data_IF_320647776337
#
_entry.id   IF_320647776337
#
_cell.length_a   1.000
_cell.length_b   1.000
_cell.length_c   1.000
_cell.angle_alpha   90.00
_cell.angle_beta   90.00
_cell.angle_gamma   90.00
#
_symmetry.space_group_name_H-M   'P 1'
#
loop_
_entity.id
_entity.type
_entity.pdbx_description
1 polymer ?
#
# COMPACT_ATOMS: atom_id res chain seq x y z
N UNK A 1 10.91 27.84 13.25
CA UNK A 1 11.85 26.42 13.52
C UNK A 1 11.81 24.91 13.54
N UNK A 2 12.25 24.61 13.10
CA UNK A 2 11.44 23.02 13.27
C UNK A 2 12.11 22.53 14.96
N UNK A 3 10.36 22.94 15.72
CA UNK A 3 10.33 22.28 17.40
C UNK A 3 11.09 20.45 17.30
N UNK A 4 11.53 20.39 18.00
CA UNK A 4 11.80 19.05 18.48
C UNK A 4 10.58 18.32 18.81
N UNK A 5 9.32 19.08 19.03
CA UNK A 5 8.41 18.25 19.03
C UNK A 5 7.02 18.01 18.01
N UNK A 6 7.73 18.16 16.76
CA UNK A 6 7.46 18.36 15.55
C UNK A 6 7.65 16.76 15.07
N UNK A 7 8.32 15.86 15.89
CA UNK A 7 8.78 15.04 15.22
C UNK A 7 7.96 14.12 16.71
N UNK A 8 7.01 14.29 16.99
CA UNK A 8 6.29 13.45 18.21
C UNK A 8 5.56 12.44 17.43
N UNK A 9 4.65 13.00 16.42
CA UNK A 9 3.67 12.56 15.70
C UNK A 9 3.93 10.70 14.79
N UNK A 10 5.62 11.28 14.25
CA UNK A 10 6.27 10.11 13.51
C UNK A 10 7.01 9.20 14.53
N UNK A 11 7.62 9.44 15.73
CA UNK A 11 7.61 8.51 16.64
C UNK A 11 7.23 7.82 17.55
N UNK A 12 5.53 8.55 17.54
CA UNK A 12 4.53 7.93 18.52
C UNK A 12 4.27 6.54 17.12
N UNK A 13 3.56 6.59 15.78
CA UNK A 13 3.58 5.99 14.83
C UNK A 13 4.49 4.52 14.91
N UNK A 14 6.07 5.27 15.14
CA UNK A 14 7.09 3.69 14.66
C UNK A 14 7.00 3.23 16.14
N UNK A 15 6.65 3.52 17.37
CA UNK A 15 6.75 3.34 18.24
C UNK A 15 5.64 2.52 18.46
N UNK A 16 4.28 2.84 18.11
CA UNK A 16 3.04 1.72 18.09
C UNK A 16 3.43 0.50 16.97
N UNK A 17 3.72 0.97 16.06
CA UNK A 17 4.66 0.00 15.63
C UNK A 17 5.45 -0.93 15.81
N UNK A 18 6.21 -0.68 16.36
CA UNK A 18 7.66 -1.51 17.41
C UNK A 18 6.60 -2.42 18.24
N UNK A 19 5.42 -1.92 18.89
CA UNK A 19 4.70 -2.90 20.36
C UNK A 19 3.60 -3.81 19.26
N UNK A 20 3.96 -3.95 17.60
CA UNK A 20 2.86 -4.64 17.34
C UNK A 20 1.81 -4.33 17.77
N UNK A 21 0.96 -3.17 17.76
CA UNK A 21 -0.28 -2.36 17.44
C UNK A 21 -0.60 -2.43 16.12
N UNK A 22 -2.27 -2.77 16.52
CA UNK A 22 -2.89 -3.03 14.81
C UNK A 22 -3.04 -1.68 13.95
N UNK A 23 -2.39 -2.04 12.73
CA UNK A 23 -2.14 -0.68 11.72
C UNK A 23 -3.27 0.60 12.19
N UNK A 24 -4.70 -0.23 12.15
CA UNK A 24 -5.78 1.58 12.21
C UNK A 24 -5.32 1.87 13.45
N UNK A 25 -5.73 1.71 14.72
CA UNK A 25 -5.14 2.60 15.44
C UNK A 25 -4.30 3.30 15.60
N UNK A 26 -2.98 1.99 14.82
CA UNK A 26 -1.36 2.98 14.76
C UNK A 26 -1.31 4.64 14.14
N UNK A 27 -2.47 4.61 12.92
CA UNK A 27 -2.26 6.09 11.95
C UNK A 27 -3.01 6.59 12.55
N UNK A 28 -4.50 6.14 13.05
CA UNK A 28 -5.09 6.93 13.95
C UNK A 28 -4.27 8.07 14.84
N UNK A 29 -4.17 7.34 15.74
CA UNK A 29 -2.95 8.11 17.23
C UNK A 29 -2.18 8.97 16.36
N UNK A 30 -1.26 8.87 15.67
CA UNK A 30 -0.64 9.35 14.55
C UNK A 30 -1.04 10.88 14.38
N UNK A 31 -2.25 10.46 13.72
CA UNK A 31 -3.12 11.10 12.96
C UNK A 31 -3.51 12.86 14.22
N UNK A 32 -4.21 11.77 15.29
CA UNK A 32 -4.62 12.76 16.35
C UNK A 32 -3.11 13.77 16.73
N UNK A 33 -1.90 13.02 17.25
CA UNK A 33 -1.07 13.10 17.76
C UNK A 33 -0.60 14.94 17.15
N UNK A 34 -0.32 14.49 15.41
CA UNK A 34 0.04 14.92 14.55
C UNK A 34 -1.46 16.63 14.51
N UNK A 35 -3.22 16.52 14.74
CA UNK A 35 -3.21 17.32 15.09
C UNK A 35 -3.44 18.05 16.53
N UNK A 36 -3.40 17.25 17.42
CA UNK A 36 -2.62 18.15 18.61
C UNK A 36 -1.67 19.32 18.36
N UNK A 37 -0.39 18.39 18.10
CA UNK A 37 0.84 19.03 18.03
C UNK A 37 0.74 20.32 16.93
N UNK A 38 -0.10 20.24 15.74
CA UNK A 38 -0.23 21.75 15.42
C UNK A 38 -0.50 22.74 15.81
N UNK A 39 -2.16 22.25 16.62
CA UNK A 39 -2.33 23.12 17.72
C UNK A 39 -1.17 24.03 18.62
N UNK A 40 -0.59 23.04 19.08
CA UNK A 40 0.32 23.70 19.84
C UNK A 40 1.35 24.29 19.81
N UNK A 41 1.61 24.59 18.63
CA UNK A 41 2.47 25.05 17.59
C UNK A 41 1.45 26.56 16.80
N UNK A 42 0.46 26.77 17.24
CA UNK A 42 -0.28 27.61 16.94
C UNK A 42 -1.59 27.75 16.05
N UNK A 43 -0.86 26.51 15.13
CA UNK A 43 -1.82 26.53 14.05
C UNK A 43 -3.41 26.51 15.04
N UNK A 44 -4.61 27.24 13.49
CA UNK A 44 -5.77 27.06 14.52
C UNK A 44 -6.31 26.08 13.68
N UNK A 45 -7.71 25.66 14.77
CA UNK A 45 -8.25 24.51 14.39
C UNK A 45 -8.89 24.34 13.02
N UNK A 46 -9.26 25.99 12.51
CA UNK A 46 -9.72 25.80 10.86
C UNK A 46 -8.67 25.43 9.97
N UNK A 47 -7.12 25.71 10.11
CA UNK A 47 -6.02 25.43 9.42
C UNK A 47 -5.72 24.15 9.50
N UNK A 48 -5.90 23.05 10.55
CA UNK A 48 -5.80 22.04 10.66
C UNK A 48 -6.56 20.97 10.04
N UNK A 49 -8.11 21.94 9.70
CA UNK A 49 -9.35 20.54 9.61
C UNK A 49 -8.79 21.37 7.61
N UNK A 50 -9.02 22.48 7.87
CA UNK A 50 -8.62 22.78 5.98
C UNK A 50 -7.81 21.59 5.56
N UNK A 51 -5.98 21.30 6.11
CA UNK A 51 -5.06 20.78 6.22
C UNK A 51 -5.49 19.53 5.84
N UNK A 52 -6.20 18.81 6.61
CA UNK A 52 -6.63 17.26 6.30
C UNK A 52 -7.88 17.33 5.32
N UNK A 53 -8.30 18.41 5.33
CA UNK A 53 -9.67 18.29 4.06
C UNK A 53 -9.09 18.48 2.75
N UNK A 54 -8.19 19.44 2.44
CA UNK A 54 -7.66 20.16 0.99
C UNK A 54 -6.44 19.88 0.95
N UNK A 55 -5.73 19.20 1.56
CA UNK A 55 -3.89 19.06 2.01
C UNK A 55 -3.56 20.42 2.32
N UNK A 56 -2.20 20.35 2.83
CA UNK A 56 -1.41 21.04 3.28
C UNK A 56 -0.83 21.94 2.46
N UNK A 57 -0.59 22.90 2.58
CA UNK A 57 -0.63 24.30 1.40
C UNK A 57 1.22 25.13 2.04
N UNK A 58 2.53 25.27 1.66
CA UNK A 58 3.63 25.57 2.45
C UNK A 58 3.46 26.94 1.85
N UNK A 59 2.87 28.03 3.14
CA UNK A 59 2.78 29.76 2.15
C UNK A 59 4.32 29.89 2.04
N UNK A 60 5.09 29.90 2.78
CA UNK A 60 6.45 30.41 2.27
C UNK A 60 7.02 29.56 0.95
N UNK A 61 6.67 28.74 0.86
CA UNK A 61 7.45 28.21 -0.38
C UNK A 61 6.52 28.29 -1.62
N UNK A 62 4.88 28.49 -1.51
CA UNK A 62 4.58 28.79 -2.54
C UNK A 62 4.85 30.68 -2.73
N UNK A 63 4.80 31.13 -1.94
CA UNK A 63 5.29 32.67 -2.45
C UNK A 63 6.68 32.69 -2.62
N UNK A 64 7.45 31.93 -2.34
CA UNK A 64 9.12 32.16 -3.02
C UNK A 64 8.77 31.19 -4.45
N UNK A 65 7.89 30.53 -4.72
CA UNK A 65 7.96 29.84 -6.02
C UNK A 65 7.23 30.77 -7.17
N UNK A 66 5.75 31.92 -6.46
CA UNK A 66 5.43 32.80 -6.95
C UNK A 66 6.16 34.04 -7.30
N UNK A 67 7.54 34.21 -6.50
CA UNK A 67 8.38 35.57 -6.23
C UNK A 67 8.59 36.05 -7.97
N UNK A 68 8.59 36.95 -8.23
CA UNK A 68 9.07 37.80 -9.70
C UNK A 68 10.29 38.00 -9.37
N UNK A 69 10.77 38.58 -8.10
CA UNK A 69 12.29 39.47 -8.35
C UNK A 69 13.09 38.37 -6.82
N UNK A 70 14.30 38.41 -7.05
CA UNK A 70 15.14 37.72 -5.71
C UNK A 70 15.10 38.48 -4.89
N UNK A 71 14.98 40.39 -4.80
CA UNK A 71 14.73 40.79 -3.35
C UNK A 71 13.59 40.09 -2.82
N UNK A 72 12.35 39.58 -2.83
CA UNK A 72 11.56 39.19 -2.23
C UNK A 72 11.48 37.91 -1.61
N UNK A 73 12.37 36.91 -2.15
CA UNK A 73 13.07 35.46 -1.96
C UNK A 73 13.70 36.17 -0.98
N UNK A 74 14.94 36.94 -1.03
CA UNK A 74 15.55 37.27 0.21
C UNK A 74 14.97 38.09 1.12
N UNK A 75 14.18 38.60 1.40
CA UNK A 75 13.09 38.73 2.17
C UNK A 75 12.26 37.68 2.37
N UNK A 76 11.69 36.79 1.89
CA UNK A 76 10.86 35.92 2.64
C UNK A 76 12.18 34.65 3.34
N UNK A 77 13.53 34.59 3.16
CA UNK A 77 14.51 33.64 3.67
C UNK A 77 15.01 34.26 4.39
N UNK A 78 15.06 35.73 5.24
CA UNK A 78 15.72 36.20 5.87
C UNK A 78 16.02 35.29 7.30
N UNK A 79 17.36 34.79 6.91
CA UNK A 79 17.93 34.28 8.08
C UNK A 79 18.67 33.04 7.22
N UNK A 80 18.29 32.59 6.24
CA UNK A 80 18.93 32.11 5.58
C UNK A 80 20.20 32.85 4.93
N UNK A 81 21.86 32.00 3.90
CA UNK A 81 22.45 32.35 2.92
C UNK A 81 21.61 33.09 1.87
N UNK A 82 21.80 34.42 1.44
CA UNK A 82 21.57 35.36 0.39
C UNK A 82 21.17 34.54 -0.95
N UNK A 83 20.34 34.26 -1.51
CA UNK A 83 20.61 33.78 -3.22
C UNK A 83 21.02 34.58 -4.15
N UNK A 84 22.24 34.15 -5.03
CA UNK A 84 22.47 35.27 -5.91
C UNK A 84 21.78 35.01 -6.85
N UNK A 85 21.50 36.64 -7.65
CA UNK A 85 20.97 36.79 -8.58
C UNK A 85 21.04 35.81 -10.45
N UNK A 86 22.69 34.92 -10.26
CA UNK A 86 22.26 33.96 -11.19
C UNK A 86 21.67 32.61 -10.71
N UNK A 87 21.20 32.22 -9.27
CA UNK A 87 20.20 31.41 -8.93
C UNK A 87 19.29 31.35 -8.99
N UNK A 88 18.25 32.58 -9.10
CA UNK A 88 17.10 32.95 -9.28
C UNK A 88 15.86 31.69 -9.97
N UNK A 89 16.28 31.78 -11.47
CA UNK A 89 15.40 30.40 -11.61
C UNK A 89 15.46 29.03 -10.98
N UNK A 90 16.45 28.47 -10.88
CA UNK A 90 16.85 27.42 -10.09
C UNK A 90 16.14 27.18 -8.71
N UNK A 91 16.10 28.54 -7.73
CA UNK A 91 15.85 28.54 -6.61
C UNK A 91 13.89 28.23 -6.91
N UNK A 92 13.25 29.24 -7.89
CA UNK A 92 11.87 29.16 -8.10
C UNK A 92 11.29 27.69 -8.22
N UNK A 93 12.09 26.99 -9.43
CA UNK A 93 11.44 25.85 -9.65
C UNK A 93 11.77 24.63 -9.04
N UNK A 94 12.54 24.67 -8.43
CA UNK A 94 12.94 24.19 -6.74
C UNK A 94 12.05 24.15 -5.78
N UNK A 95 11.79 25.66 -5.41
CA UNK A 95 10.86 25.88 -4.73
C UNK A 95 9.03 25.50 -4.87
N UNK A 96 8.78 25.11 -6.68
CA UNK A 96 7.82 24.58 -7.11
C UNK A 96 7.32 23.09 -7.35
N UNK A 97 8.80 22.86 -7.53
CA UNK A 97 8.91 21.24 -7.06
C UNK A 97 8.64 20.59 -5.71
N UNK A 98 8.53 21.60 -4.87
CA UNK A 98 8.77 21.30 -3.40
C UNK A 98 7.34 21.47 -3.25
N UNK A 99 6.70 22.65 -3.64
CA UNK A 99 5.20 23.21 -3.65
C UNK A 99 4.55 21.45 -3.72
N UNK A 100 4.64 21.22 -5.33
CA UNK A 100 3.96 19.93 -5.51
C UNK A 100 4.48 18.27 -4.53
N UNK A 101 5.25 18.55 -4.35
CA UNK A 101 5.62 17.26 -3.08
C UNK A 101 4.94 16.94 -1.61
N UNK A 102 4.67 18.91 -1.78
CA UNK A 102 3.85 18.75 -0.09
C UNK A 102 2.61 18.94 -0.14
N UNK A 103 1.87 19.98 -1.60
CA UNK A 103 0.54 19.70 -1.92
C UNK A 103 -0.02 17.66 -2.15
N UNK A 104 -0.90 17.30 -1.52
CA UNK A 104 -0.84 16.08 -1.52
C UNK A 104 -2.70 16.16 -1.68
N UNK A 105 -3.58 17.58 -1.88
CA UNK A 105 -4.97 17.50 -2.12
C UNK A 105 -5.54 16.93 -0.47
N UNK A 106 -5.13 16.21 0.24
CA UNK A 106 -5.75 15.40 1.58
C UNK A 106 -6.57 14.60 0.98
N UNK A 107 -8.02 14.66 2.12
CA UNK A 107 -8.84 14.20 2.02
C UNK A 107 -9.62 13.82 0.24
N UNK A 108 -9.82 14.85 -0.17
CA UNK A 108 -10.60 15.87 -1.60
C UNK A 108 -9.29 15.17 -2.53
N UNK A 109 -8.21 15.08 -2.62
CA UNK A 109 -7.22 14.54 -3.47
C UNK A 109 -7.17 13.07 -3.28
N UNK A 110 -8.06 12.21 -2.21
CA UNK A 110 -8.58 10.82 -2.30
C UNK A 110 -9.57 10.68 -2.95
N UNK A 111 -10.80 11.34 -3.14
CA UNK A 111 -12.05 11.01 -3.28
C UNK A 111 -12.21 10.05 -4.55
N UNK A 112 -11.47 10.18 -5.66
CA UNK A 112 -11.80 9.44 -6.75
C UNK A 112 -11.41 7.85 -6.57
N UNK A 113 -10.20 8.15 -5.55
CA UNK A 113 -9.56 6.37 -5.02
C UNK A 113 -10.70 5.60 -4.08
N UNK A 114 -11.06 6.68 -3.04
CA UNK A 114 -12.69 6.07 -2.64
C UNK A 114 -13.60 5.79 -3.15
N UNK A 115 -14.47 6.81 -4.26
CA UNK A 115 -14.79 6.29 -5.05
C UNK A 115 -14.79 4.90 -5.78
N UNK A 116 -13.72 4.72 -6.51
CA UNK A 116 -13.09 3.34 -7.10
C UNK A 116 -13.73 2.54 -6.13
N UNK A 117 -12.96 2.36 -4.61
CA UNK A 117 -12.69 1.43 -4.22
C UNK A 117 -14.42 0.77 -3.41
N UNK A 118 -15.10 2.06 -3.48
CA UNK A 118 -16.97 1.76 -3.38
C UNK A 118 -17.51 0.99 -4.28
N UNK A 119 -16.84 1.39 -5.60
CA UNK A 119 -17.63 0.56 -6.72
C UNK A 119 -16.94 -0.50 -6.92
N UNK A 120 -15.57 -0.66 -6.70
CA UNK A 120 -15.05 -2.46 -6.76
C UNK A 120 -15.53 -3.24 -5.61
N UNK A 121 -15.75 -2.92 -4.49
CA UNK A 121 -16.20 -3.39 -3.45
C UNK A 121 -17.49 -3.90 -3.79
N UNK A 122 -18.87 -2.90 -4.34
CA UNK A 122 -20.12 -3.56 -4.52
C UNK A 122 -19.83 -4.94 -5.28
N UNK A 123 -19.15 -4.18 -6.56
CA UNK A 123 -19.38 -5.35 -7.78
C UNK A 123 -18.14 -6.58 -7.61
N UNK A 124 -17.49 -6.53 -6.20
CA UNK A 124 -16.44 -7.82 -6.21
C UNK A 124 -17.32 -8.52 -5.37
N UNK A 125 -18.53 -7.99 -4.46
CA UNK A 125 -19.65 -8.86 -3.79
C UNK A 125 -20.43 -9.16 -4.51
N UNK A 126 -20.97 -8.49 -5.44
CA UNK A 126 -21.77 -9.17 -6.52
C UNK A 126 -21.17 -10.69 -7.54
N UNK A 127 -20.15 -10.22 -7.78
CA UNK A 127 -19.10 -11.58 -7.93
C UNK A 127 -19.05 -12.70 -7.34
N UNK A 128 -18.51 -12.22 -6.08
CA UNK A 128 -18.73 -13.41 -4.69
C UNK A 128 -20.50 -13.85 -4.36
N UNK A 129 -21.32 -13.18 -4.47
CA UNK A 129 -22.54 -13.98 -4.00
C UNK A 129 -23.25 -14.84 -5.44
N UNK A 130 -22.65 -14.06 -6.41
CA UNK A 130 -23.61 -15.20 -7.82
C UNK A 130 -22.65 -16.58 -8.16
N UNK A 131 -21.47 -16.46 -7.13
CA UNK A 131 -20.41 -17.85 -7.07
C UNK A 131 -19.71 -17.75 -8.22
N UNK A 132 -19.84 -16.83 -9.34
CA UNK A 132 -19.28 -17.23 -10.41
C UNK A 132 -17.29 -17.44 -10.27
N UNK A 133 -16.83 -16.66 -9.45
CA UNK A 133 -15.43 -16.63 -9.59
C UNK A 133 -14.65 -18.01 -8.13
N UNK A 134 -15.91 -18.64 -7.48
CA UNK A 134 -15.62 -19.87 -6.75
C UNK A 134 -15.89 -21.33 -7.65
N UNK A 135 -16.43 -21.17 -8.98
CA UNK A 135 -16.60 -21.52 -10.05
C UNK A 135 -15.28 -22.13 -10.90
N UNK A 136 -14.66 -20.79 -11.16
CA UNK A 136 -13.64 -19.96 -11.92
C UNK A 136 -12.42 -21.17 -11.56
N UNK A 137 -12.31 -20.95 -9.91
CA UNK A 137 -11.39 -21.23 -8.76
C UNK A 137 -11.16 -22.45 -8.45
N UNK A 138 -12.44 -22.97 -8.46
CA UNK A 138 -12.36 -24.24 -8.48
C UNK A 138 -11.87 -25.75 -9.94
N UNK A 139 -12.65 -24.63 -11.01
CA UNK A 139 -11.64 -24.99 -11.88
C UNK A 139 -10.43 -24.99 -12.01
N UNK A 140 -9.26 -24.27 -11.45
CA UNK A 140 -8.54 -24.43 -11.11
C UNK A 140 -7.50 -25.42 -10.49
N UNK A 141 -7.78 -25.32 -9.05
CA UNK A 141 -7.87 -26.69 -7.72
C UNK A 141 -7.68 -27.93 -8.77
N UNK A 142 -8.58 -28.24 -10.00
CA UNK A 142 -8.85 -29.83 -9.93
C UNK A 142 -7.51 -30.26 -11.05
N UNK A 143 -6.90 -29.38 -11.35
CA UNK A 143 -5.31 -30.02 -12.04
C UNK A 143 -4.14 -30.02 -10.83
N UNK A 144 -4.22 -30.07 -9.52
CA UNK A 144 -3.16 -30.04 -8.81
C UNK A 144 -2.90 -31.63 -7.76
N UNK A 145 -1.39 -31.81 -8.39
CA UNK A 145 -0.85 -33.33 -7.61
C UNK A 145 0.33 -33.04 -6.72
N UNK A 146 1.33 -31.73 -6.71
CA UNK A 146 2.62 -31.15 -6.16
C UNK A 146 2.01 -29.95 -5.49
N UNK A 147 2.93 -29.93 -5.00
CA UNK A 147 3.33 -28.43 -3.76
C UNK A 147 3.64 -27.58 -4.61
N UNK A 148 3.86 -27.72 -5.96
CA UNK A 148 4.32 -26.75 -6.71
C UNK A 148 3.37 -26.46 -7.56
N UNK A 149 2.27 -27.28 -7.72
CA UNK A 149 0.86 -27.07 -8.54
C UNK A 149 -0.25 -26.43 -8.10
N UNK A 150 0.21 -26.91 -6.53
CA UNK A 150 -0.60 -26.07 -5.07
C UNK A 150 -0.23 -24.34 -5.31
N UNK A 151 0.98 -24.30 -4.94
CA UNK A 151 1.47 -23.08 -5.06
C UNK A 151 1.15 -21.69 -6.43
N UNK A 152 1.31 -22.63 -7.40
CA UNK A 152 1.17 -22.14 -8.74
C UNK A 152 -0.08 -21.89 -9.10
N UNK A 153 -1.24 -23.10 -8.27
CA UNK A 153 -2.59 -22.68 -8.81
C UNK A 153 -3.06 -21.47 -8.02
N UNK A 154 -2.72 -20.87 -6.46
CA UNK A 154 -2.99 -20.20 -5.30
C UNK A 154 -2.60 -18.73 -6.45
N UNK A 155 -0.96 -18.69 -6.93
CA UNK A 155 -0.63 -17.15 -7.44
C UNK A 155 -1.30 -16.86 -9.09
N UNK A 156 -1.81 -18.26 -9.41
CA UNK A 156 -2.80 -17.93 -10.76
C UNK A 156 -3.87 -17.11 -10.40
N UNK A 157 -4.61 -18.09 -9.39
CA UNK A 157 -5.94 -17.19 -9.03
C UNK A 157 -6.10 -16.08 -8.33
N UNK A 158 -4.59 -15.86 -7.06
CA UNK A 158 -4.78 -14.44 -6.97
C UNK A 158 -4.63 -13.25 -7.73
N UNK A 159 -3.70 -13.52 -9.33
CA UNK A 159 -3.29 -12.89 -10.15
C UNK A 159 -4.83 -12.79 -11.36
N UNK A 160 -5.42 -13.56 -11.81
CA UNK A 160 -6.69 -13.60 -12.05
C UNK A 160 -7.94 -12.52 -11.37
N UNK A 161 -7.63 -13.51 -9.76
CA UNK A 161 -8.95 -12.39 -9.09
C UNK A 161 -8.50 -10.91 -9.14
N UNK A 162 -7.46 -10.65 -9.04
CA UNK A 162 -6.83 -9.47 -8.98
C UNK A 162 -6.50 -8.30 -10.38
N UNK A 163 -7.02 -9.12 -11.78
CA UNK A 163 -7.24 -8.99 -12.96
C UNK A 163 -9.08 -8.76 -12.89
N UNK A 164 -9.88 -9.14 -12.44
CA UNK A 164 -11.22 -9.05 -12.61
C UNK A 164 -12.30 -8.66 -11.20
N UNK A 165 -11.53 -8.24 -9.99
CA UNK A 165 -11.46 -7.64 -9.33
C UNK A 165 -10.97 -6.14 -9.13
N UNK A 166 -12.02 -4.83 -8.85
CA UNK A 166 -11.29 -3.80 -8.58
C UNK A 166 -10.49 -3.70 -7.21
N UNK A 167 -10.83 -4.88 -6.29
CA UNK A 167 -10.24 -4.54 -4.96
C UNK A 167 -9.02 -5.83 -4.36
N UNK A 168 -8.32 -5.33 -3.56
CA UNK A 168 -7.14 -6.89 -3.19
C UNK A 168 -7.80 -7.61 -2.05
N UNK A 169 -9.21 -6.87 -1.08
CA UNK A 169 -9.37 -8.01 0.08
C UNK A 169 -10.05 -8.84 -0.86
N UNK A 170 -10.32 -8.64 -1.48
CA UNK A 170 -11.13 -10.12 -2.13
C UNK A 170 -10.62 -10.86 -2.81
N UNK A 171 -9.47 -10.41 -3.43
CA UNK A 171 -8.29 -11.03 -4.41
C UNK A 171 -7.57 -12.09 -3.06
N UNK A 172 -7.73 -11.94 -1.97
CA UNK A 172 -6.92 -12.61 -1.31
C UNK A 172 -7.25 -13.73 -0.46
N UNK A 173 -8.86 -13.18 0.04
CA UNK A 173 -9.82 -14.04 0.89
C UNK A 173 -10.94 -14.56 0.21
N UNK A 174 -11.21 -14.50 -1.08
CA UNK A 174 -11.70 -15.69 -2.05
C UNK A 174 -10.71 -17.23 -2.51
N UNK A 175 -9.60 -16.99 -2.38
CA UNK A 175 -8.63 -17.76 -3.16
C UNK A 175 -7.89 -18.80 -1.59
N UNK A 176 -7.88 -17.63 -1.03
CA UNK A 176 -7.60 -18.11 0.66
C UNK A 176 -8.70 -19.26 1.28
N UNK A 177 -10.33 -18.89 1.02
CA UNK A 177 -10.94 -19.70 1.52
C UNK A 177 -10.73 -20.60 0.73
N UNK A 178 -11.32 -20.76 0.05
CA UNK A 178 -11.11 -22.19 -1.61
C UNK A 178 -9.72 -23.49 -1.64
N UNK A 179 -8.87 -22.38 -0.96
CA UNK A 179 -7.65 -23.08 -1.33
C UNK A 179 -7.14 -24.02 0.21
N UNK A 180 -7.97 -23.41 1.03
CA UNK A 180 -7.51 -23.91 2.09
C UNK A 180 -8.24 -25.59 2.97
N UNK A 181 -9.10 -25.99 1.94
CA UNK A 181 -9.50 -27.90 2.49
C UNK A 181 -8.06 -27.88 1.26
N UNK A 182 -7.43 -27.97 0.34
CA UNK A 182 -6.63 -28.85 -0.59
C UNK A 182 -5.03 -28.28 -0.25
N UNK A 183 -4.81 -27.02 0.94
CA UNK A 183 -3.59 -27.07 1.65
C UNK A 183 -3.60 -28.23 2.95
N UNK A 184 -4.91 -28.03 3.71
CA UNK A 184 -5.18 -28.47 5.00
C UNK A 184 -5.22 -30.28 4.59
N UNK A 185 -5.73 -30.68 3.28
CA UNK A 185 -5.59 -32.24 3.09
C UNK A 185 -4.43 -32.74 1.93
N UNK A 186 -3.18 -31.90 2.01
CA UNK A 186 -2.42 -32.24 1.15
C UNK A 186 -1.33 -33.16 1.97
N UNK A 187 -1.37 -34.12 1.57
CA UNK A 187 0.10 -34.93 2.32
C UNK A 187 1.03 -35.33 1.93
N UNK A 188 2.43 -35.52 1.74
CA UNK A 188 3.56 -36.12 1.31
C UNK A 188 4.63 -36.53 2.01
N UNK A 189 4.52 -37.58 1.80
CA UNK A 189 6.07 -38.40 2.90
C UNK A 189 5.37 -38.39 4.22
N UNK A 190 4.52 -38.60 4.79
CA UNK A 190 3.59 -38.70 5.67
C UNK A 190 3.87 -37.47 6.60
N UNK A 191 3.80 -36.26 5.89
CA UNK A 191 3.85 -34.84 6.50
C UNK A 191 2.90 -33.95 5.64
N UNK A 192 1.65 -33.17 6.79
CA UNK A 192 0.87 -32.40 6.30
C UNK A 192 1.65 -30.80 6.21
N UNK A 193 1.01 -29.88 5.27
CA UNK A 193 1.47 -28.59 4.89
C UNK A 193 0.88 -27.94 6.33
N UNK A 194 1.40 -26.76 6.73
CA UNK A 194 1.22 -25.36 7.97
C UNK A 194 -0.04 -24.78 6.96
N UNK A 195 -0.63 -24.59 7.84
CA UNK A 195 -2.17 -22.99 7.35
C UNK A 195 -1.00 -22.20 6.94
N UNK A 196 0.14 -21.49 7.87
CA UNK A 196 0.90 -20.35 7.47
C UNK A 196 1.44 -20.49 6.04
N UNK A 197 1.99 -21.68 5.75
CA UNK A 197 2.16 -21.65 4.14
C UNK A 197 1.43 -21.43 2.88
N UNK A 198 -0.02 -21.44 3.22
CA UNK A 198 -1.25 -20.69 2.19
C UNK A 198 -1.21 -19.73 2.38
N UNK A 199 -1.47 -18.66 3.87
CA UNK A 199 -1.16 -17.33 3.90
C UNK A 199 0.10 -16.57 3.68
N UNK A 200 1.40 -17.09 3.40
CA UNK A 200 2.49 -16.81 2.83
C UNK A 200 2.41 -16.61 1.63
N UNK A 201 1.78 -17.94 0.92
CA UNK A 201 1.49 -17.85 -0.43
C UNK A 201 0.55 -16.94 -1.29
N UNK A 202 -0.10 -16.91 -0.37
CA UNK A 202 -1.32 -15.51 -0.77
C UNK A 202 -0.98 -13.97 -0.52
N UNK A 203 0.06 -13.83 0.05
CA UNK A 203 0.58 -12.23 0.61
C UNK A 203 1.98 -12.39 -0.54
N UNK A 204 2.64 -13.38 -1.43
CA UNK A 204 3.38 -13.74 -2.23
C UNK A 204 2.82 -13.50 -3.82
N UNK A 205 1.72 -13.63 -3.43
CA UNK A 205 0.54 -13.29 -5.18
C UNK A 205 0.16 -12.30 -4.80
N UNK A 206 -1.25 -12.66 -3.89
CA UNK A 206 -2.39 -11.20 -3.99
C UNK A 206 -2.03 -10.06 -3.97
N UNK A 207 -1.13 -10.05 -2.49
CA UNK A 207 -0.94 -8.35 -2.51
C UNK A 207 0.07 -7.19 -3.30
N UNK A 208 1.15 -8.52 -4.34
CA UNK A 208 2.18 -8.21 -4.64
C UNK A 208 1.27 -7.84 -6.13
N UNK A 209 0.55 -8.58 -6.87
CA UNK A 209 -0.20 -8.18 -8.33
C UNK A 209 -1.37 -7.30 -8.00
N UNK A 210 -2.03 -6.64 -7.10
CA UNK A 210 -2.83 -5.47 -7.08
C UNK A 210 -2.58 -4.62 -7.60
N UNK A 211 -1.61 -4.10 -7.24
CA UNK A 211 -0.46 -2.53 -7.75
C UNK A 211 -0.56 -2.65 -9.36
N UNK A 212 -0.49 -3.84 -10.09
CA UNK A 212 0.32 -3.98 -11.90
C UNK A 212 -1.27 -3.70 -12.52
N UNK A 213 -2.46 -4.21 -11.60
CA UNK A 213 -3.52 -3.71 -12.58
C UNK A 213 -4.27 -2.21 -12.36
N UNK A 214 -4.44 -1.43 -13.39
CA UNK A 214 -4.65 -0.12 -13.36
C UNK A 214 -5.98 -0.08 -12.23
N UNK A 215 -7.19 -0.71 -12.84
CA UNK A 215 -8.78 -0.62 -12.29
C UNK A 215 -8.72 -1.44 -10.68
N UNK A 216 -7.33 -1.61 -10.25
CA UNK A 216 -7.87 -2.53 -9.02
C UNK A 216 -7.59 -0.85 -8.27
N UNK A 217 -7.97 -1.09 -6.98
CA UNK A 217 -7.62 0.23 -5.80
C UNK A 217 -6.40 0.38 -5.66
N UNK A 218 -5.16 -0.72 -5.65
CA UNK A 218 -3.85 -0.31 -5.17
C UNK A 218 -3.13 0.22 -6.50
N UNK A 219 -3.66 -0.05 -7.82
CA UNK A 219 -3.10 0.43 -8.58
C UNK A 219 -3.44 1.86 -9.15
N UNK A 220 -4.90 1.92 -8.87
CA UNK A 220 -5.18 4.04 -8.94
C UNK A 220 -4.83 4.76 -7.84
N UNK A 221 -4.48 3.98 -6.50
CA UNK A 221 -3.68 4.68 -5.33
C UNK A 221 -2.55 5.29 -5.85
N UNK A 222 -1.68 4.02 -6.93
CA UNK A 222 -0.20 4.73 -6.93
C UNK A 222 -0.26 5.74 -8.15
N UNK A 223 -1.02 5.24 -9.44
CA UNK A 223 -0.91 6.09 -10.16
C UNK A 223 -1.75 7.58 -9.88
N UNK A 224 -2.57 8.04 -8.89
CA UNK A 224 -2.41 9.02 -8.47
C UNK A 224 -1.66 9.54 -8.09
N UNK A 225 -0.68 8.99 -6.82
CA UNK A 225 -0.08 9.40 -6.24
C UNK A 225 1.45 9.57 -7.14
N UNK A 226 1.77 8.96 -8.10
CA UNK A 226 3.06 9.13 -8.84
C UNK A 226 2.70 10.18 -9.75
N UNK A 227 1.28 10.21 -10.39
CA UNK A 227 1.15 11.22 -11.53
C UNK A 227 1.24 10.50 -12.92
N UNK A 228 1.96 9.39 -12.55
CA UNK A 228 2.28 8.62 -14.45
C UNK A 228 0.60 7.40 -14.23
N UNK A 229 0.30 7.29 -15.51
CA UNK A 229 -0.95 5.98 -15.62
C UNK A 229 -0.09 4.25 -15.37
N UNK A 230 -0.89 3.24 -14.16
CA UNK A 230 -0.67 2.09 -13.86
C UNK A 230 0.94 1.40 -14.78
N UNK A 231 0.45 1.44 -16.24
CA UNK A 231 0.86 0.61 -17.22
C UNK A 231 2.77 1.39 -17.34
N UNK A 232 2.73 2.75 -16.99
CA UNK A 232 3.46 3.54 -17.03
C UNK A 232 4.83 3.23 -15.73
N UNK A 233 4.30 3.25 -14.76
CA UNK A 233 5.21 2.07 -13.50
C UNK A 233 5.11 0.86 -13.30
N UNK A 234 4.06 -0.05 -14.19
CA UNK A 234 4.63 -1.08 -14.44
C UNK A 234 5.99 -1.70 -14.37
N UNK A 235 6.93 -1.95 -15.60
CA UNK A 235 8.24 -2.23 -15.41
C UNK A 235 8.95 -1.99 -14.10
N UNK A 236 8.42 -0.65 -13.71
CA UNK A 236 9.75 -0.47 -12.81
C UNK A 236 9.28 -1.13 -11.75
N UNK A 237 8.09 -1.83 -11.31
CA UNK A 237 7.14 -2.46 -9.95
C UNK A 237 8.51 -4.08 -10.03
N UNK A 238 9.62 -3.79 -9.94
CA UNK A 238 10.24 -5.46 -10.46
C UNK A 238 10.13 -5.71 -8.45
N UNK A 239 10.00 -5.80 -7.70
CA UNK A 239 9.74 -6.48 -6.73
C UNK A 239 8.61 -7.52 -7.09
N UNK A 240 7.52 -6.87 -7.86
CA UNK A 240 6.15 -6.89 -7.88
C UNK A 240 6.09 -8.11 -8.69
N UNK A 241 6.74 -8.59 -9.46
CA UNK A 241 6.36 -9.20 -10.60
C UNK A 241 7.50 -10.54 -10.12
N UNK A 242 8.75 -10.21 -9.41
CA UNK A 242 10.14 -11.39 -9.31
C UNK A 242 9.78 -11.71 -8.22
N UNK A 243 9.12 -11.10 -7.31
CA UNK A 243 8.00 -11.83 -5.68
C UNK A 243 7.11 -13.14 -6.31
N UNK A 244 6.63 -13.13 -7.22
CA UNK A 244 5.89 -13.93 -7.80
C UNK A 244 6.74 -15.04 -8.30
N UNK A 245 8.12 -15.02 -9.56
CA UNK A 245 8.60 -15.99 -9.79
C UNK A 245 9.51 -16.12 -9.01
N UNK A 246 10.09 -15.44 -7.88
CA UNK A 246 10.74 -16.26 -6.43
C UNK A 246 10.00 -17.04 -5.56
N UNK A 247 8.92 -16.73 -5.90
CA UNK A 247 7.89 -18.11 -5.03
C UNK A 247 7.73 -18.92 -5.47
N UNK A 248 7.53 -18.81 -6.96
CA UNK A 248 7.33 -20.38 -7.60
C UNK A 248 8.80 -21.11 -7.42
N UNK A 249 9.93 -20.62 -8.24
CA UNK A 249 11.18 -21.29 -8.08
C UNK A 249 11.99 -21.55 -6.64
N UNK A 250 11.33 -20.71 -5.45
CA UNK A 250 11.74 -21.24 -4.23
C UNK A 250 10.94 -22.55 -4.12
N UNK A 251 9.42 -22.75 -4.39
CA UNK A 251 8.50 -23.83 -4.19
C UNK A 251 9.47 -25.20 -5.51
N UNK A 252 9.80 -25.03 -6.03
CA UNK A 252 10.33 -25.53 -6.94
C UNK A 252 11.61 -26.38 -6.81
N UNK A 253 12.35 -25.79 -6.18
CA UNK A 253 13.76 -26.31 -5.59
C UNK A 253 12.91 -26.92 -3.92
N UNK A 254 11.97 -26.73 -3.17
CA UNK A 254 11.62 -27.41 -2.10
C UNK A 254 12.20 -26.45 -1.32
N UNK A 255 12.38 -25.35 -1.19
CA UNK A 255 13.11 -24.19 -0.42
C UNK A 255 11.72 -23.39 0.20
N UNK A 256 11.68 -23.34 1.51
CA UNK A 256 10.66 -23.07 1.98
C UNK A 256 9.04 -23.32 2.17
N UNK A 257 8.59 -24.17 2.17
CA UNK A 257 7.67 -25.34 1.80
C UNK A 257 7.80 -25.32 3.53
N UNK A 258 6.64 -24.91 4.24
CA UNK A 258 6.34 -25.42 5.68
C UNK A 258 5.45 -26.14 5.76
N UNK A 259 5.87 -27.70 6.27
CA UNK A 259 5.24 -28.76 6.80
C UNK A 259 4.87 -28.75 8.50
N UNK A 260 3.78 -29.39 8.70
CA UNK A 260 3.32 -29.32 10.16
C UNK A 260 3.92 -30.12 10.63
N UNK A 261 4.43 -29.59 12.05
CA UNK A 261 5.21 -30.31 13.10
C UNK A 261 4.39 -31.56 13.28
N UNK A 262 5.15 -32.70 13.18
CA UNK A 262 4.27 -33.87 13.98
C UNK A 262 3.83 -33.69 15.43
N UNK A 263 2.28 -33.80 15.26
CA UNK A 263 1.98 -33.74 16.75
C UNK A 263 2.15 -34.83 17.57
N UNK A 264 3.29 -34.20 18.40
CA UNK A 264 4.18 -35.38 19.28
C UNK A 264 2.42 -35.09 20.44
N UNK A 265 2.23 -36.61 20.12
CA UNK A 265 1.14 -37.29 21.47
C UNK A 265 1.85 -36.48 22.67
N UNK A 266 1.22 -35.28 23.57
CA UNK A 266 0.73 -35.18 24.66
C UNK A 266 0.85 -33.30 25.18
N UNK A 267 0.47 -32.95 25.79
CA UNK A 267 -0.67 -33.70 26.95
C UNK A 267 -1.59 -32.43 27.36
N UNK A 268 -2.31 -32.93 27.85
CA UNK A 268 -3.78 -31.65 28.53
C UNK A 268 -4.54 -30.65 27.95
#
# INVERSE_FOLDING_TARGET
SISLYGFIPPLLVLLLALLKIPAIPGIVAGMLAAAVMALFQGAGVTTVMDSLYTGYVPSTIAEVAGAGDIASVNELLKGVLAFSAEGFDSVVEVADMLNGLLERGGLTGMLDTVALILVALVLGGIMETLGFLEVLLERMMRAVHSVFGLVASVVASCVFTNMFLGDQYLALVMPGRLFKPAFANFEKDGKRLDPRFLSRTLEDSGTMTSVLVPWNTCGAYNSGVLGVPTLSYLPYAFLNYLNLVVALVMTALGIGIHWAEDEEEGTV
#
